data_IF_425910147317
#
_entry.id   IF_425910147317
#
_cell.length_a   1.000
_cell.length_b   1.000
_cell.length_c   1.000
_cell.angle_alpha   90.00
_cell.angle_beta   90.00
_cell.angle_gamma   90.00
#
_symmetry.space_group_name_H-M   'P 1'
#
loop_
_entity.id
_entity.type
_entity.pdbx_description
1 polymer ?
#
# COMPACT_ATOMS: atom_id res chain seq x y z
N UNK A 1 22.17 1.95 7.25
CA UNK A 1 20.80 2.31 6.88
C UNK A 1 20.14 0.77 7.58
N UNK A 2 19.25 0.56 8.40
CA UNK A 2 18.23 -0.13 8.99
C UNK A 2 17.65 -1.14 7.99
N UNK A 3 17.80 -2.40 8.21
CA UNK A 3 16.96 -2.91 7.29
C UNK A 3 15.90 -3.96 8.03
N UNK A 4 14.72 -3.58 8.21
CA UNK A 4 13.94 -4.46 8.96
C UNK A 4 13.43 -6.01 8.30
N UNK A 5 13.74 -6.39 7.72
CA UNK A 5 13.82 -7.56 6.87
C UNK A 5 14.90 -8.05 6.63
N UNK A 6 16.04 -7.35 7.19
CA UNK A 6 17.37 -8.18 6.93
C UNK A 6 16.98 -9.75 7.65
N UNK A 7 17.87 -10.66 7.61
CA UNK A 7 17.64 -11.89 8.17
C UNK A 7 16.62 -12.78 8.03
N UNK A 8 15.85 -12.51 8.22
CA UNK A 8 14.09 -12.90 7.86
C UNK A 8 13.99 -13.79 6.29
N UNK A 9 13.66 -14.38 6.18
CA UNK A 9 12.94 -15.42 4.61
C UNK A 9 12.05 -15.75 4.49
N UNK A 10 11.49 -15.58 3.77
CA UNK A 10 10.15 -15.31 3.31
C UNK A 10 9.16 -14.80 4.42
N UNK A 11 9.54 -13.64 4.63
CA UNK A 11 8.80 -12.43 5.62
C UNK A 11 7.19 -12.83 5.15
N UNK A 12 6.26 -12.20 5.82
CA UNK A 12 4.67 -11.98 5.58
C UNK A 12 4.37 -11.05 6.18
N UNK A 13 3.30 -10.08 4.70
CA UNK A 13 2.67 -8.93 5.28
C UNK A 13 1.89 -9.05 4.29
N UNK A 14 0.96 -7.67 4.99
CA UNK A 14 -0.48 -7.07 3.79
C UNK A 14 0.54 -5.96 3.02
N UNK A 15 -0.22 -5.65 2.47
CA UNK A 15 0.24 -3.81 1.48
C UNK A 15 0.08 -2.75 2.29
N UNK A 16 -1.04 -2.86 2.99
CA UNK A 16 -1.53 -1.33 3.90
C UNK A 16 -2.85 -1.53 4.20
N UNK A 17 -3.68 -1.21 3.38
CA UNK A 17 -4.93 -0.89 3.92
C UNK A 17 -5.76 -2.00 4.31
N UNK A 18 -6.67 -1.38 5.44
CA UNK A 18 -7.64 -3.33 6.18
C UNK A 18 -9.09 -2.69 6.46
N UNK A 19 -10.11 -3.14 6.20
CA UNK A 19 -11.61 -2.89 6.07
C UNK A 19 -11.51 -2.31 7.67
N UNK A 20 -12.32 -1.61 8.12
CA UNK A 20 -12.85 -0.94 9.43
C UNK A 20 -13.38 -1.99 10.33
N UNK A 21 -13.51 -1.88 11.61
CA UNK A 21 -14.81 -2.23 11.81
C UNK A 21 -15.70 -1.67 11.84
N UNK A 22 -17.36 -2.29 11.63
CA UNK A 22 -18.14 -1.52 11.19
C UNK A 22 -19.04 -0.63 12.23
N UNK A 23 -18.14 -0.41 13.29
CA UNK A 23 -18.53 0.25 14.49
C UNK A 23 -17.93 1.45 14.35
N UNK A 24 -16.40 1.43 13.98
CA UNK A 24 -15.42 3.00 13.69
C UNK A 24 -16.27 3.38 12.58
N UNK A 25 -16.98 4.29 12.90
CA UNK A 25 -18.07 5.33 12.28
C UNK A 25 -17.19 7.06 12.47
N UNK A 26 -15.97 7.31 13.13
CA UNK A 26 -15.53 8.75 13.53
C UNK A 26 -14.49 8.62 12.14
N UNK A 27 -14.39 10.12 11.52
CA UNK A 27 -12.98 10.09 11.07
C UNK A 27 -12.31 11.62 11.30
N UNK A 28 -11.66 11.99 10.54
CA UNK A 28 -10.50 12.90 10.47
C UNK A 28 -11.87 14.55 9.96
N UNK A 29 -12.34 14.28 9.10
CA UNK A 29 -13.09 15.06 8.37
C UNK A 29 -12.40 16.81 8.06
N UNK A 30 -10.74 16.49 7.28
CA UNK A 30 -10.28 17.64 7.42
C UNK A 30 -9.01 18.12 8.67
N UNK A 31 -9.83 17.46 9.68
CA UNK A 31 -9.15 17.95 11.06
C UNK A 31 -7.25 17.61 10.69
N UNK A 32 -6.15 17.69 11.07
CA UNK A 32 -4.56 17.44 11.53
C UNK A 32 -4.96 16.28 12.69
N UNK A 33 -4.70 15.33 12.64
CA UNK A 33 -4.48 13.68 13.39
C UNK A 33 -4.86 14.15 14.60
N UNK A 34 -3.53 14.54 15.06
CA UNK A 34 -3.22 15.27 16.50
C UNK A 34 -4.51 16.20 17.43
N UNK A 35 -4.90 17.11 16.20
CA UNK A 35 -6.26 17.49 17.04
C UNK A 35 -7.36 16.73 17.02
N UNK A 36 -7.61 15.69 16.15
CA UNK A 36 -8.41 15.12 16.24
C UNK A 36 -8.68 13.93 17.61
N UNK A 37 -7.63 13.44 17.51
CA UNK A 37 -7.15 12.48 18.58
C UNK A 37 -7.50 13.63 20.04
N UNK A 38 -7.95 14.66 20.38
CA UNK A 38 -8.56 15.29 21.54
C UNK A 38 -10.24 14.90 21.48
N UNK A 39 -10.86 14.63 20.49
CA UNK A 39 -12.09 14.26 20.58
C UNK A 39 -12.40 12.67 21.29
N UNK A 40 -12.73 12.49 21.88
CA UNK A 40 -13.18 11.51 23.11
C UNK A 40 -13.61 10.26 22.04
N UNK A 41 -14.35 10.69 21.78
CA UNK A 41 -15.13 9.53 20.57
C UNK A 41 -14.54 9.24 19.16
N UNK A 42 -13.69 9.96 18.50
CA UNK A 42 -12.40 9.52 17.69
C UNK A 42 -11.51 8.72 18.26
N UNK A 43 -10.95 9.42 19.51
CA UNK A 43 -10.07 8.63 19.83
C UNK A 43 -9.86 7.32 19.90
N UNK A 44 -11.36 7.38 21.12
CA UNK A 44 -11.77 5.75 21.48
C UNK A 44 -11.76 4.71 20.57
N UNK A 45 -12.49 5.25 19.39
CA UNK A 45 -12.84 4.67 18.26
C UNK A 45 -11.58 3.89 17.16
N UNK A 46 -10.59 5.41 17.08
CA UNK A 46 -9.19 5.35 16.26
C UNK A 46 -8.41 4.00 16.96
N UNK A 47 -8.15 4.30 18.60
CA UNK A 47 -7.27 3.45 18.96
C UNK A 47 -7.65 1.48 18.93
N UNK A 48 -9.04 1.80 19.30
CA UNK A 48 -9.65 0.44 19.09
C UNK A 48 -9.56 -0.52 18.02
N UNK A 49 -9.69 0.47 16.71
CA UNK A 49 -9.68 0.38 15.58
C UNK A 49 -8.59 -0.58 14.85
N UNK A 50 -7.53 0.46 15.22
CA UNK A 50 -5.86 0.37 15.31
C UNK A 50 -5.68 -1.29 15.93
N UNK A 51 -5.93 -1.33 17.22
CA UNK A 51 -6.28 -2.30 18.06
C UNK A 51 -6.45 -3.67 17.12
N UNK A 52 -7.66 -3.29 17.05
CA UNK A 52 -8.46 -4.71 16.37
C UNK A 52 -7.45 -5.37 15.00
N UNK A 53 -7.48 -4.35 13.89
CA UNK A 53 -6.78 -4.56 12.97
C UNK A 53 -4.92 -5.15 13.54
N UNK A 54 -4.55 -4.41 14.62
CA UNK A 54 -3.19 -5.73 14.35
C UNK A 54 -3.65 -6.40 15.23
N UNK A 55 -4.79 -6.93 15.96
CA UNK A 55 -4.58 -8.22 16.56
C UNK A 55 -5.01 -9.22 15.49
N UNK A 56 -6.01 -8.81 14.19
CA UNK A 56 -6.10 -9.73 13.17
C UNK A 56 -4.84 -10.16 12.36
N UNK A 57 -4.04 -9.43 12.64
CA UNK A 57 -2.80 -9.64 11.61
C UNK A 57 -2.04 -10.61 12.89
N UNK A 58 -2.26 -10.22 13.51
CA UNK A 58 -1.29 -11.41 14.71
C UNK A 58 -1.32 -12.97 15.01
N UNK A 59 -3.52 -12.89 14.89
CA UNK A 59 -3.96 -13.97 14.73
C UNK A 59 -3.49 -14.51 13.33
N UNK A 60 -3.76 -14.09 12.72
CA UNK A 60 -2.84 -14.24 11.00
C UNK A 60 -1.19 -14.95 11.06
N UNK A 61 -0.61 -14.40 11.95
CA UNK A 61 0.37 -14.98 12.06
C UNK A 61 1.15 -14.25 11.50
N UNK A 62 1.03 -12.74 10.82
CA UNK A 62 2.22 -12.17 9.91
C UNK A 62 3.60 -11.74 10.52
N UNK A 63 4.24 -11.76 9.62
CA UNK A 63 5.48 -11.25 10.25
C UNK A 63 5.72 -9.26 10.75
N UNK A 64 5.56 -8.71 9.76
CA UNK A 64 5.21 -7.75 9.44
C UNK A 64 4.12 -7.08 9.55
N UNK A 65 3.42 -6.34 10.37
CA UNK A 65 1.92 -5.57 10.86
C UNK A 65 2.06 -4.16 10.14
N UNK A 66 0.38 -3.58 9.83
CA UNK A 66 0.47 -2.21 9.14
C UNK A 66 -0.65 -1.68 10.05
N UNK A 67 -1.20 -0.60 10.31
CA UNK A 67 -1.87 0.21 11.44
C UNK A 67 -3.25 0.13 10.34
N UNK A 68 -3.51 -0.32 8.77
CA UNK A 68 -4.73 -0.32 8.52
C UNK A 68 -5.22 0.71 7.81
N UNK A 69 -4.43 1.38 7.19
CA UNK A 69 -4.67 2.95 7.10
C UNK A 69 -5.89 3.87 7.74
N UNK A 70 -5.95 2.82 9.25
CA UNK A 70 -6.90 3.29 10.43
C UNK A 70 -7.75 4.91 9.88
N UNK A 71 -6.70 5.88 9.94
CA UNK A 71 -6.96 7.08 9.80
C UNK A 71 -7.46 7.45 8.53
N UNK A 72 -7.60 6.86 7.30
CA UNK A 72 -8.36 7.42 6.07
C UNK A 72 -9.89 7.77 6.45
N UNK A 73 -10.81 8.73 5.78
CA UNK A 73 -12.19 8.76 6.66
C UNK A 73 -13.35 7.61 5.15
N UNK A 74 -13.97 7.24 5.67
CA UNK A 74 -15.10 6.64 4.69
C UNK A 74 -15.38 7.11 3.97
N UNK A 75 -15.16 7.27 2.66
CA UNK A 75 -15.35 8.03 0.83
C UNK A 75 -15.23 6.90 0.48
N UNK A 76 -16.21 7.63 -0.74
CA UNK A 76 -15.67 6.80 -2.04
C UNK A 76 -14.76 6.64 -2.27
N UNK A 77 -15.00 5.20 -2.98
CA UNK A 77 -13.79 4.73 -4.02
C UNK A 77 -12.19 4.71 -3.61
N UNK A 78 -12.12 5.19 -1.61
CA UNK A 78 -11.12 5.32 -1.17
C UNK A 78 -10.00 6.76 -1.76
N UNK A 79 -10.97 7.54 -1.77
CA UNK A 79 -10.69 8.82 -1.79
C UNK A 79 -9.60 9.64 -1.06
N UNK A 80 -9.93 9.16 0.33
CA UNK A 80 -8.96 9.68 1.61
C UNK A 80 -7.30 9.26 1.13
N UNK A 81 -7.34 8.46 0.96
CA UNK A 81 -5.82 7.69 0.23
C UNK A 81 -5.00 9.10 -0.59
N UNK A 82 -5.53 9.68 -1.23
CA UNK A 82 -5.15 11.00 -1.96
C UNK A 82 -5.34 12.08 -0.50
N UNK A 83 -6.88 12.61 0.11
CA UNK A 83 -7.60 13.56 0.26
C UNK A 83 -6.52 13.74 1.90
N UNK A 84 -5.98 12.64 2.06
CA UNK A 84 -5.59 12.84 3.73
C UNK A 84 -4.01 13.92 3.68
N UNK A 85 -3.29 13.61 2.57
CA UNK A 85 -2.33 14.51 2.21
C UNK A 85 -2.76 15.90 1.90
N UNK A 86 -3.50 15.66 0.66
CA UNK A 86 -4.11 16.72 -0.06
C UNK A 86 -4.85 18.31 1.00
N UNK A 87 -5.21 17.50 1.46
CA UNK A 87 -6.44 18.59 2.57
C UNK A 87 -5.37 19.36 3.93
N UNK A 88 -4.58 18.67 3.65
CA UNK A 88 -3.35 19.48 4.95
C UNK A 88 -2.27 20.22 4.20
N UNK A 89 -2.33 20.40 3.11
CA UNK A 89 -1.35 20.63 1.73
C UNK A 89 -1.72 22.47 2.20
N UNK A 90 -0.33 23.49 2.31
CA UNK A 90 -1.07 24.58 2.14
C UNK A 90 -0.78 25.26 0.25
N UNK A 91 -1.15 26.51 -0.24
CA UNK A 91 -1.21 26.21 -1.93
C UNK A 91 -2.19 25.80 -2.40
N UNK A 92 -3.12 25.46 -1.92
CA UNK A 92 -4.81 24.97 -2.79
C UNK A 92 -5.74 25.63 -2.08
N UNK A 93 -6.53 26.03 -3.19
CA UNK A 93 -7.95 26.72 -3.15
C UNK A 93 -8.88 26.24 -4.30
N UNK A 94 -10.10 26.11 -3.93
CA UNK A 94 -10.85 25.36 -4.35
C UNK A 94 -10.77 24.21 -5.22
N UNK A 95 -11.93 23.84 -6.14
CA UNK A 95 -11.77 22.26 -6.58
C UNK A 95 -12.68 22.07 -8.36
N UNK A 96 -12.29 21.40 -8.93
CA UNK A 96 -13.12 21.14 -10.25
C UNK A 96 -13.31 19.58 -9.97
N UNK A 97 -14.49 19.35 -10.78
CA UNK A 97 -15.50 18.71 -10.78
C UNK A 97 -15.07 17.23 -11.50
N UNK A 98 -13.59 16.87 -11.42
CA UNK A 98 -12.89 16.08 -12.00
C UNK A 98 -10.93 16.13 -11.63
N UNK A 99 -10.68 15.12 -11.37
CA UNK A 99 -9.05 15.18 -11.83
C UNK A 99 -8.50 15.34 -12.97
N UNK A 100 -6.95 15.89 -13.00
CA UNK A 100 -6.52 15.91 -14.39
C UNK A 100 -5.94 14.54 -14.94
N UNK A 101 -6.01 13.64 -13.72
CA UNK A 101 -5.24 12.68 -14.10
C UNK A 101 -5.97 11.07 -13.93
N UNK A 102 -7.46 10.81 -13.78
CA UNK A 102 -8.17 9.99 -13.79
C UNK A 102 -9.21 9.91 -14.66
N UNK A 103 -9.75 11.27 -14.60
CA UNK A 103 -10.79 11.58 -16.08
C UNK A 103 -10.38 11.76 -17.72
N UNK A 104 -10.64 10.57 -17.68
CA UNK A 104 -10.66 10.04 -19.21
C UNK A 104 -9.44 8.81 -19.69
N UNK A 105 -8.30 8.38 -18.48
CA UNK A 105 -7.50 7.53 -18.77
C UNK A 105 -8.15 6.37 -18.84
N UNK A 106 -8.93 5.85 -18.56
CA UNK A 106 -9.42 4.01 -18.83
C UNK A 106 -11.07 3.91 -19.17
N UNK A 107 -11.18 5.15 -20.10
CA UNK A 107 -12.50 4.95 -20.79
C UNK A 107 -13.76 4.56 -19.99
N UNK A 108 -14.07 5.22 -18.60
CA UNK A 108 -14.75 5.01 -18.23
C UNK A 108 -15.82 5.61 -17.91
N UNK A 109 -17.37 5.37 -18.03
CA UNK A 109 -18.29 5.87 -18.60
C UNK A 109 -19.48 6.39 -17.74
N UNK A 110 -20.36 6.89 -17.61
CA UNK A 110 -21.24 7.08 -16.65
C UNK A 110 -22.13 5.78 -16.40
N UNK A 111 -22.23 5.26 -15.42
CA UNK A 111 -23.22 3.92 -14.96
C UNK A 111 -22.49 3.08 -14.59
N UNK A 112 -21.08 3.23 -14.99
CA UNK A 112 -19.98 2.23 -14.67
C UNK A 112 -19.88 2.73 -13.20
N UNK A 113 -19.49 1.68 -11.78
CA UNK A 113 -18.89 2.18 -10.31
C UNK A 113 -17.71 3.16 -10.39
N UNK A 114 -16.77 2.89 -11.23
CA UNK A 114 -15.16 3.72 -11.14
C UNK A 114 -15.60 4.84 -11.66
N UNK A 115 -16.88 5.49 -12.47
CA UNK A 115 -17.64 6.66 -12.63
C UNK A 115 -18.21 7.42 -11.62
N UNK A 116 -18.84 6.86 -10.81
CA UNK A 116 -19.11 7.45 -9.25
C UNK A 116 -17.86 7.69 -8.78
N UNK A 117 -16.57 7.12 -8.57
CA UNK A 117 -15.35 7.08 -7.58
C UNK A 117 -14.66 8.28 -8.37
N UNK A 118 -14.44 8.87 -9.77
CA UNK A 118 -14.50 9.62 -10.60
C UNK A 118 -15.09 11.06 -10.46
N UNK A 119 -16.48 11.50 -9.79
CA UNK A 119 -17.39 12.39 -9.36
C UNK A 119 -17.00 12.69 -8.21
N UNK A 120 -16.52 11.67 -6.95
CA UNK A 120 -16.60 11.94 -5.97
C UNK A 120 -15.08 12.59 -5.75
N UNK A 121 -14.21 12.50 -6.59
CA UNK A 121 -13.15 13.56 -6.48
C UNK A 121 -12.84 14.68 -7.49
N UNK A 122 -13.63 15.45 -5.97
CA UNK A 122 -13.49 16.87 -6.44
C UNK A 122 -11.57 17.49 -5.85
N UNK A 123 -11.24 17.69 -6.92
CA UNK A 123 -9.66 17.62 -7.37
C UNK A 123 -9.19 19.12 -6.76
N UNK A 124 -8.02 19.21 -5.87
CA UNK A 124 -8.25 20.81 -5.98
C UNK A 124 -7.24 21.55 -6.63
N UNK A 125 -7.16 22.72 -6.45
CA UNK A 125 -6.62 23.52 -7.22
C UNK A 125 -5.18 24.12 -6.94
N UNK A 126 -3.87 24.05 -7.22
CA UNK A 126 -2.76 24.62 -6.80
C UNK A 126 -3.04 26.04 -7.71
N UNK A 127 -2.63 27.00 -6.55
CA UNK A 127 -2.76 28.17 -6.62
C UNK A 127 -1.80 29.38 -6.21
N UNK A 128 -0.54 28.65 -5.56
CA UNK A 128 0.29 29.34 -4.73
C UNK A 128 1.43 28.11 -4.73
N UNK A 129 2.64 28.15 -4.68
CA UNK A 129 3.31 27.36 -4.15
C UNK A 129 3.11 26.53 -3.17
N UNK A 130 3.23 25.24 -2.96
CA UNK A 130 2.66 24.50 -2.04
C UNK A 130 3.78 24.42 -0.77
N UNK A 131 2.79 24.32 0.65
CA UNK A 131 3.30 24.13 1.62
C UNK A 131 3.73 22.88 2.71
N UNK A 132 4.20 22.49 3.26
CA UNK A 132 3.41 21.55 4.12
C UNK A 132 2.32 22.42 4.84
N UNK A 133 1.67 21.31 5.86
CA UNK A 133 1.03 21.38 7.20
C UNK A 133 1.01 20.45 7.78
N UNK A 134 0.05 19.73 8.44
CA UNK A 134 0.05 18.95 9.41
C UNK A 134 -0.38 17.25 9.28
N UNK A 135 0.68 16.51 8.86
CA UNK A 135 0.47 15.25 8.01
C UNK A 135 0.59 14.09 9.17
N UNK A 136 1.66 14.43 10.29
CA UNK A 136 1.08 13.79 11.52
C UNK A 136 1.83 12.02 11.23
N UNK A 137 2.59 12.36 10.57
CA UNK A 137 3.29 10.78 9.99
C UNK A 137 3.63 9.75 11.26
N UNK A 138 4.52 10.57 12.31
CA UNK A 138 5.32 10.51 13.65
C UNK A 138 4.25 9.52 14.29
N UNK A 139 3.21 10.57 14.28
CA UNK A 139 1.66 10.02 15.61
C UNK A 139 0.93 8.89 14.75
N UNK A 140 0.89 8.91 13.91
CA UNK A 140 -0.04 7.91 13.12
C UNK A 140 0.86 6.54 13.55
N UNK A 141 2.34 6.36 12.90
CA UNK A 141 3.33 5.41 13.40
C UNK A 141 3.03 4.91 14.67
N UNK A 142 3.54 6.03 15.30
CA UNK A 142 3.48 5.65 17.12
C UNK A 142 2.45 5.19 17.48
N UNK A 143 1.38 5.47 17.03
CA UNK A 143 0.52 4.61 17.94
C UNK A 143 0.13 3.51 17.48
N UNK A 144 0.34 3.21 16.67
CA UNK A 144 -0.02 1.69 15.88
C UNK A 144 1.46 1.02 16.56
N UNK A 145 2.27 1.57 16.05
CA UNK A 145 3.71 0.33 17.08
C UNK A 145 3.59 0.31 18.18
N UNK A 146 2.90 1.22 19.05
CA UNK A 146 3.21 0.83 20.85
C UNK A 146 1.68 -0.60 21.02
N UNK A 147 1.10 -0.68 20.04
CA UNK A 147 0.29 -1.41 20.35
C UNK A 147 0.94 -3.29 20.15
N UNK A 148 2.24 -3.54 19.83
CA UNK A 148 2.82 -4.87 19.15
C UNK A 148 4.44 -4.50 19.20
N UNK A 149 4.58 -5.71 19.58
CA UNK A 149 6.26 -5.74 19.34
C UNK A 149 6.73 -6.22 18.00
N UNK A 150 6.14 -6.29 17.34
CA UNK A 150 6.79 -6.96 15.85
C UNK A 150 6.57 -5.10 14.56
N UNK A 151 7.21 -5.37 14.25
CA UNK A 151 7.46 -4.10 13.17
C UNK A 151 6.28 -3.81 12.73
N UNK A 152 5.92 -2.59 12.48
CA UNK A 152 4.92 -1.82 12.05
C UNK A 152 5.52 -0.62 10.74
N UNK A 153 4.92 -1.34 9.73
CA UNK A 153 4.87 -1.31 8.05
C UNK A 153 4.28 0.17 7.87
N UNK A 154 5.04 1.41 8.44
CA UNK A 154 4.20 2.78 7.56
C UNK A 154 3.99 3.07 6.24
N UNK A 155 2.38 3.66 5.75
CA UNK A 155 2.28 3.22 4.42
C UNK A 155 1.85 4.16 4.27
N UNK A 156 2.22 5.32 3.05
CA UNK A 156 2.05 6.50 2.71
C UNK A 156 1.91 6.47 0.70
N UNK A 157 1.04 7.34 0.33
CA UNK A 157 1.09 7.72 -1.48
C UNK A 157 2.58 8.71 -1.58
N UNK A 158 2.78 8.24 -2.99
CA UNK A 158 4.12 9.12 -3.62
C UNK A 158 3.16 10.08 -4.01
N UNK A 159 4.98 11.22 -4.23
CA UNK A 159 4.52 12.66 -4.70
C UNK A 159 3.94 12.49 -6.21
N UNK A 160 4.12 11.62 -7.00
CA UNK A 160 4.04 11.42 -8.49
C UNK A 160 2.49 11.01 -8.46
N UNK A 161 2.16 10.31 -7.65
CA UNK A 161 0.74 10.01 -7.77
C UNK A 161 -0.09 10.64 -6.92
N UNK A 162 0.35 11.66 -5.98
CA UNK A 162 -0.55 13.05 -5.08
C UNK A 162 -0.57 14.04 -6.50
N UNK A 163 0.17 14.30 -7.48
CA UNK A 163 -0.04 15.65 -8.06
C UNK A 163 -0.94 14.93 -9.21
N UNK A 164 -1.65 14.05 -9.66
CA UNK A 164 -2.57 13.50 -10.63
C UNK A 164 -3.51 13.92 -10.43
N UNK A 165 -3.89 14.11 -8.46
CA UNK A 165 -4.79 14.37 -8.36
C UNK A 165 -5.14 16.28 -8.34
N UNK A 166 -4.37 16.98 -8.48
CA UNK A 166 -4.35 18.73 -8.14
C UNK A 166 -3.99 19.31 -9.84
N UNK A 167 -5.03 20.38 -10.10
CA UNK A 167 -4.66 21.23 -11.02
C UNK A 167 -3.92 21.86 -10.77
N UNK A 168 -2.87 21.93 -12.13
CA UNK A 168 -1.63 23.07 -11.78
C UNK A 168 -2.19 24.17 -12.30
N UNK A 169 -2.13 25.16 -11.29
CA UNK A 169 -2.76 26.46 -12.08
C UNK A 169 -1.21 27.62 -11.35
N UNK A 170 -0.07 27.31 -11.17
CA UNK A 170 0.42 28.24 -10.42
C UNK A 170 2.27 27.10 -10.91
N UNK A 171 2.20 26.22 -10.60
CA UNK A 171 3.96 26.09 -11.40
C UNK A 171 4.06 25.95 -13.16
N UNK A 172 5.03 26.07 -13.76
CA UNK A 172 5.78 26.26 -15.24
C UNK A 172 5.03 24.73 -15.63
N UNK A 173 5.22 24.04 -14.85
CA UNK A 173 4.93 22.42 -15.40
C UNK A 173 4.70 21.68 -14.03
N UNK A 174 4.58 20.37 -14.11
CA UNK A 174 3.57 19.34 -13.52
C UNK A 174 5.11 18.44 -12.53
N UNK A 175 6.25 19.01 -13.49
CA UNK A 175 7.51 18.35 -13.03
C UNK A 175 7.61 19.02 -12.03
N UNK A 176 8.12 20.18 -12.32
CA UNK A 176 8.03 21.38 -11.05
C UNK A 176 7.28 20.60 -9.78
N UNK A 177 5.93 21.03 -10.03
CA UNK A 177 5.13 20.51 -8.97
C UNK A 177 5.36 19.48 -8.20
N UNK A 178 5.76 18.21 -9.00
CA UNK A 178 6.27 16.98 -8.65
C UNK A 178 7.48 17.30 -7.63
N UNK A 179 8.68 18.06 -7.93
CA UNK A 179 9.61 18.13 -7.02
C UNK A 179 9.24 18.97 -6.04
N UNK A 180 8.24 20.09 -6.03
CA UNK A 180 8.24 20.41 -4.71
C UNK A 180 7.27 19.85 -3.96
N UNK A 181 6.81 19.08 -4.34
CA UNK A 181 5.93 18.02 -3.57
C UNK A 181 6.99 16.63 -3.17
N UNK A 182 8.19 16.52 -3.90
CA UNK A 182 9.03 15.61 -3.28
C UNK A 182 9.49 16.00 -2.37
N UNK A 183 10.07 17.66 -1.65
CA UNK A 183 11.05 18.08 -1.07
C UNK A 183 9.98 18.06 0.55
N UNK A 184 8.22 18.39 0.49
CA UNK A 184 7.61 18.28 1.31
C UNK A 184 7.31 17.07 1.95
N UNK A 185 7.25 15.37 1.08
CA UNK A 185 6.59 14.53 1.64
C UNK A 185 7.90 14.33 2.11
N UNK A 186 9.25 14.34 1.61
CA UNK A 186 10.97 14.08 2.22
C UNK A 186 10.82 14.25 3.58
N UNK A 187 10.59 15.79 3.56
CA UNK A 187 10.49 15.89 5.20
C UNK A 187 9.91 15.41 6.11
N UNK A 188 8.37 14.90 5.73
CA UNK A 188 7.48 14.52 6.57
C UNK A 188 8.11 12.66 6.81
N UNK A 189 8.87 12.18 5.94
CA UNK A 189 9.43 10.52 5.80
C UNK A 189 10.65 10.53 6.65
N UNK A 190 11.74 11.79 6.86
CA UNK A 190 11.99 11.64 7.60
C UNK A 190 12.16 11.83 8.92
N UNK A 191 10.77 12.82 9.32
CA UNK A 191 10.61 12.57 10.79
C UNK A 191 10.15 11.70 11.40
N UNK A 192 9.37 10.52 10.47
CA UNK A 192 8.51 9.68 11.06
C UNK A 192 9.84 8.47 11.40
N UNK A 193 10.80 8.38 10.35
CA UNK A 193 11.69 7.47 10.34
C UNK A 193 12.46 7.84 12.12
N UNK A 194 12.98 9.27 11.86
CA UNK A 194 13.28 9.87 13.35
C UNK A 194 12.48 9.67 14.61
N UNK A 195 11.51 9.47 14.22
CA UNK A 195 10.73 9.19 15.11
C UNK A 195 10.83 7.37 15.94
N UNK A 196 11.43 6.78 15.23
CA UNK A 196 11.87 5.59 15.22
C UNK A 196 11.25 4.47 14.34
N UNK A 197 10.47 4.82 13.41
CA UNK A 197 9.54 4.14 12.11
C UNK A 197 10.80 3.19 11.18
N UNK A 198 11.18 2.16 10.98
CA UNK A 198 11.60 0.90 10.78
C UNK A 198 11.90 0.81 8.82
N UNK A 199 10.47 0.54 9.33
CA UNK A 199 10.13 0.34 7.50
C UNK A 199 8.59 1.06 6.91
N UNK A 200 8.86 1.77 5.74
CA UNK A 200 8.09 2.62 5.33
C UNK A 200 8.23 2.30 3.60
N UNK A 201 6.84 2.53 3.26
CA UNK A 201 6.60 1.93 2.05
C UNK A 201 5.89 2.95 1.36
N UNK A 202 5.67 3.50 0.17
CA UNK A 202 5.73 4.67 -0.32
C UNK A 202 4.54 3.75 -1.88
N UNK A 203 3.54 4.03 -1.61
CA UNK A 203 2.67 3.82 -2.94
C UNK A 203 2.60 4.39 -3.65
N UNK A 204 3.73 4.02 -5.25
CA UNK A 204 4.39 4.48 -6.32
C UNK A 204 3.47 4.01 -7.78
N UNK A 205 2.22 3.83 -8.12
CA UNK A 205 1.85 3.25 -9.01
C UNK A 205 1.85 4.10 -10.51
N UNK A 206 2.78 5.18 -10.57
CA UNK A 206 3.35 6.17 -11.59
C UNK A 206 3.83 5.76 -12.58
N UNK A 207 4.85 4.46 -12.08
CA UNK A 207 6.10 4.27 -12.80
C UNK A 207 5.35 2.89 -14.09
N UNK A 208 4.34 1.59 -13.25
CA UNK A 208 3.63 0.95 -14.44
C UNK A 208 2.51 1.50 -14.93
N UNK A 209 1.56 2.33 -14.63
CA UNK A 209 0.52 2.72 -15.43
C UNK A 209 0.86 3.84 -16.82
N UNK A 210 2.32 4.38 -16.73
CA UNK A 210 2.80 5.26 -17.69
C UNK A 210 2.84 3.99 -18.97
N UNK A 211 3.22 2.52 -18.37
CA UNK A 211 2.81 1.82 -19.35
C UNK A 211 1.82 1.59 -20.65
N UNK A 212 0.22 2.54 -19.98
CA UNK A 212 -0.77 2.43 -20.30
C UNK A 212 -0.88 3.64 -21.27
N UNK A 213 0.11 4.20 -20.93
CA UNK A 213 0.53 5.60 -22.59
C UNK A 213 1.13 5.54 -23.34
N UNK A 214 0.87 5.18 -24.40
CA UNK A 214 2.01 5.03 -25.89
C UNK A 214 3.02 5.61 -25.99
N UNK A 215 2.38 7.45 -25.45
CA UNK A 215 2.97 8.48 -25.61
C UNK A 215 4.46 8.46 -24.91
N UNK A 216 4.49 7.80 -23.64
CA UNK A 216 5.56 7.78 -22.55
C UNK A 216 6.64 7.32 -23.24
N UNK A 217 7.65 8.14 -23.19
CA UNK A 217 8.80 7.97 -23.57
C UNK A 217 10.13 7.50 -21.99
N UNK A 218 11.07 6.94 -22.48
CA UNK A 218 11.96 6.82 -21.37
C UNK A 218 12.24 8.11 -20.39
N UNK A 219 12.68 8.60 -21.06
CA UNK A 219 12.81 10.30 -20.24
C UNK A 219 11.18 10.44 -19.15
N UNK A 220 10.67 10.02 -19.52
CA UNK A 220 9.99 10.14 -18.56
C UNK A 220 9.60 9.03 -17.46
N UNK A 221 9.81 7.76 -17.85
CA UNK A 221 10.90 6.87 -16.78
C UNK A 221 12.13 7.55 -15.77
N UNK A 222 12.62 7.89 -16.78
CA UNK A 222 14.14 8.72 -15.65
C UNK A 222 13.72 10.23 -14.44
N UNK A 223 12.42 10.63 -15.51
CA UNK A 223 11.66 11.56 -14.24
C UNK A 223 11.55 11.16 -13.20
N UNK A 224 10.60 9.92 -13.34
CA UNK A 224 9.68 9.56 -12.07
C UNK A 224 10.69 8.69 -11.42
N UNK A 225 11.60 8.22 -11.80
CA UNK A 225 12.32 7.58 -10.64
C UNK A 225 13.80 8.61 -10.04
N UNK A 226 13.94 9.70 -11.00
CA UNK A 226 14.33 11.04 -10.30
C UNK A 226 13.54 11.41 -8.88
N UNK A 227 12.75 11.60 -9.54
CA UNK A 227 11.51 12.35 -8.37
C UNK A 227 11.33 11.24 -6.87
N UNK A 228 11.14 9.86 -7.31
CA UNK A 228 11.31 9.09 -5.96
C UNK A 228 12.54 9.19 -5.07
N UNK A 229 13.32 8.77 -6.11
CA UNK A 229 14.73 9.46 -5.62
C UNK A 229 15.20 10.65 -4.36
N UNK A 230 14.61 11.50 -4.99
CA UNK A 230 14.27 12.48 -4.57
C UNK A 230 13.65 12.48 -3.02
N UNK A 231 12.31 12.58 -3.33
CA UNK A 231 11.46 11.61 -1.78
C UNK A 231 11.77 10.99 -0.82
N UNK A 232 12.80 9.90 -1.40
CA UNK A 232 13.28 8.99 -0.10
C UNK A 232 14.70 9.39 0.59
N UNK A 233 15.00 10.40 -0.31
CA UNK A 233 16.68 10.68 -0.01
C UNK A 233 17.14 11.24 1.45
N UNK A 234 17.94 10.81 2.10
CA UNK A 234 18.47 10.94 3.94
C UNK A 234 17.09 10.36 4.09
N UNK A 235 16.22 9.38 4.28
CA UNK A 235 15.36 8.49 4.82
C UNK A 235 16.30 7.34 6.03
N UNK A 236 16.46 7.13 7.03
CA UNK A 236 17.21 6.23 7.79
C UNK A 236 15.98 5.03 7.97
N UNK A 237 15.33 4.50 6.74
CA UNK A 237 14.53 3.22 7.57
C UNK A 237 14.62 1.97 5.99
N UNK A 238 14.31 1.45 6.58
CA UNK A 238 14.04 0.30 5.28
C UNK A 238 12.50 1.05 4.51
N UNK A 239 13.22 1.28 2.73
CA UNK A 239 12.39 1.70 1.96
C UNK A 239 11.33 0.90 0.88
N UNK A 240 10.88 0.53 0.57
CA UNK A 240 9.44 -0.48 0.13
C UNK A 240 8.67 0.80 -0.88
N UNK A 241 8.76 -0.03 -1.94
CA UNK A 241 8.10 0.93 -3.18
C UNK A 241 6.79 -0.75 -3.73
N UNK A 242 5.93 0.36 -3.38
CA UNK A 242 4.65 -0.70 -3.60
C UNK A 242 3.46 -0.41 -5.06
N UNK A 243 3.65 -1.32 -5.76
CA UNK A 243 3.02 -1.27 -7.39
C UNK A 243 1.61 -1.99 -7.56
N UNK A 244 0.65 -1.58 -8.14
CA UNK A 244 -0.55 -2.31 -8.22
C UNK A 244 -1.37 -2.06 -9.22
N UNK A 245 -2.31 -2.77 -9.83
CA UNK A 245 -3.51 -2.34 -11.00
C UNK A 245 -4.88 -1.20 -10.18
N UNK A 246 -4.32 -1.00 -8.88
CA UNK A 246 -5.60 -0.01 -8.27
C UNK A 246 -6.69 -1.02 -7.82
N UNK A 247 -7.26 -0.15 -6.67
CA UNK A 247 -8.46 -1.32 -6.42
C UNK A 247 -9.51 0.05 -5.79
N UNK A 248 -9.73 0.98 -6.27
CA UNK A 248 -11.48 1.92 -5.89
C UNK A 248 -12.50 1.25 -6.10
N UNK A 249 -13.26 1.05 -5.24
CA UNK A 249 -14.47 0.41 -5.17
C UNK A 249 -14.10 -1.10 -5.34
N UNK A 250 -12.78 -1.32 -5.03
CA UNK A 250 -12.75 -3.00 -4.90
C UNK A 250 -12.47 -3.24 -6.45
N UNK A 251 -12.59 -2.00 -7.51
CA UNK A 251 -12.68 -2.77 -9.13
C UNK A 251 -11.18 -2.34 -9.60
N UNK A 252 -11.12 -3.20 -10.72
CA UNK A 252 -10.11 -3.47 -11.69
C UNK A 252 -9.98 -1.72 -12.12
N UNK A 253 -8.85 -1.46 -12.76
CA UNK A 253 -8.97 -0.27 -13.47
C UNK A 253 -8.11 -0.84 -14.96
N UNK A 254 -7.43 -2.00 -15.12
CA UNK A 254 -6.75 -2.65 -16.53
C UNK A 254 -7.22 -3.91 -16.36
N UNK A 255 -7.42 -3.78 -17.91
CA UNK A 255 -8.01 -5.17 -18.24
C UNK A 255 -6.72 -6.12 -18.08
N UNK A 256 -5.73 -5.72 -18.92
CA UNK A 256 -4.44 -6.88 -19.43
C UNK A 256 -3.31 -6.22 -18.79
N UNK A 257 -2.93 -6.22 -17.45
CA UNK A 257 -1.81 -5.48 -16.75
C UNK A 257 -1.07 -6.44 -16.90
N UNK A 258 0.63 -5.65 -17.09
CA UNK A 258 1.34 -5.93 -16.93
C UNK A 258 2.66 -5.22 -16.89
N UNK A 259 3.64 -5.44 -16.10
CA UNK A 259 4.83 -4.60 -15.61
C UNK A 259 5.87 -4.43 -16.48
N UNK A 260 6.02 -5.43 -17.90
CA UNK A 260 6.89 -5.50 -19.02
C UNK A 260 7.86 -3.85 -18.79
N UNK A 261 6.89 -3.23 -19.36
CA UNK A 261 7.60 -1.85 -20.00
C UNK A 261 8.05 -1.21 -18.66
N UNK A 262 7.99 -0.97 -17.89
CA UNK A 262 7.86 -0.40 -16.22
C UNK A 262 9.28 -0.82 -15.54
N UNK A 263 9.09 -2.65 -14.90
CA UNK A 263 10.02 -2.93 -14.68
C UNK A 263 11.61 -2.75 -14.25
N UNK A 264 11.90 -2.71 -15.44
CA UNK A 264 13.52 -2.00 -15.08
C UNK A 264 13.54 -0.55 -14.40
N UNK A 265 13.04 0.02 -14.86
CA UNK A 265 12.86 1.25 -14.19
C UNK A 265 12.64 0.57 -12.59
N UNK A 266 11.62 0.50 -11.94
CA UNK A 266 11.10 -0.01 -10.55
C UNK A 266 11.93 -0.42 -10.04
N UNK A 267 13.36 -1.09 -10.50
CA UNK A 267 14.68 -1.68 -10.31
C UNK A 267 15.58 -0.69 -9.99
N UNK A 268 15.40 0.37 -10.50
CA UNK A 268 16.34 1.37 -10.54
C UNK A 268 16.08 2.55 -9.61
N UNK A 269 14.88 2.74 -8.66
CA UNK A 269 14.73 3.48 -7.66
C UNK A 269 15.47 2.79 -6.60
N UNK A 270 15.10 3.99 -5.38
CA UNK A 270 16.11 3.67 -4.62
C UNK A 270 15.59 3.23 -3.03
N UNK A 271 14.32 2.01 -3.52
CA UNK A 271 14.11 1.50 -2.83
C UNK A 271 14.87 -0.20 -2.31
N UNK A 272 14.67 -0.61 -0.98
CA UNK A 272 15.03 -1.71 -0.62
C UNK A 272 14.24 -2.91 -1.21
N UNK A 273 13.48 -2.78 -1.13
CA UNK A 273 11.99 -3.63 -1.63
C UNK A 273 11.41 -2.91 -2.79
N UNK A 274 10.38 -3.65 -3.76
CA UNK A 274 9.70 -3.33 -4.51
C UNK A 274 8.54 -4.46 -4.71
N UNK A 275 7.28 -4.01 -4.72
CA UNK A 275 6.11 -4.64 -4.64
C UNK A 275 5.57 -5.23 -6.20
N UNK A 276 4.97 -6.14 -6.07
CA UNK A 276 4.05 -6.69 -7.75
C UNK A 276 2.69 -7.22 -7.29
N UNK A 277 1.74 -7.05 -7.79
CA UNK A 277 0.16 -7.33 -8.07
C UNK A 277 0.82 -8.37 -8.66
N UNK A 278 0.91 -9.84 -8.47
CA UNK A 278 0.49 -11.17 -9.05
C UNK A 278 -0.16 -11.97 -8.67
N UNK A 279 -1.21 -12.53 -8.12
CA UNK A 279 -2.28 -13.15 -7.89
C UNK A 279 -3.42 -12.91 -8.42
N UNK A 280 -3.70 -11.66 -8.90
CA UNK A 280 -4.90 -11.50 -10.03
C UNK A 280 -4.52 -11.35 -11.31
N UNK A 281 -3.16 -11.69 -11.74
CA UNK A 281 -3.05 -12.34 -13.30
C UNK A 281 -2.67 -13.89 -12.87
N UNK A 282 -2.55 -14.40 -12.27
CA UNK A 282 -2.10 -15.53 -12.18
C UNK A 282 -0.50 -15.83 -12.10
N UNK A 283 0.35 -14.72 -11.60
CA UNK A 283 1.84 -14.98 -11.97
C UNK A 283 2.39 -14.65 -13.26
N UNK A 284 1.58 -14.48 -14.00
CA UNK A 284 1.91 -13.78 -15.72
C UNK A 284 3.33 -13.41 -15.68
N UNK A 285 3.74 -12.13 -14.98
CA UNK A 285 4.86 -11.62 -14.74
C UNK A 285 5.98 -12.04 -14.80
N UNK A 286 5.94 -12.76 -13.98
CA UNK A 286 7.05 -13.65 -12.69
C UNK A 286 8.36 -13.91 -13.47
N UNK A 287 7.74 -14.37 -14.58
CA UNK A 287 9.10 -14.87 -15.62
C UNK A 287 10.03 -13.49 -16.20
N UNK A 288 9.31 -12.12 -15.79
CA UNK A 288 10.24 -10.90 -16.17
C UNK A 288 11.41 -10.85 -15.14
N UNK A 289 11.51 -11.14 -14.01
CA UNK A 289 12.40 -10.93 -13.08
C UNK A 289 13.68 -11.69 -12.93
N UNK A 290 13.71 -12.38 -14.20
CA UNK A 290 14.92 -13.21 -14.52
C UNK A 290 15.45 -12.54 -15.55
N UNK A 291 14.69 -11.75 -15.97
CA UNK A 291 15.30 -11.00 -16.89
C UNK A 291 15.92 -9.46 -16.85
N UNK A 292 16.02 -9.16 -15.70
CA UNK A 292 16.75 -8.03 -14.81
C UNK A 292 17.76 -8.55 -13.18
N UNK A 293 18.68 -7.78 -13.74
CA UNK A 293 19.22 -7.59 -12.73
C UNK A 293 18.89 -6.53 -11.64
N UNK A 294 19.17 -7.22 -10.06
CA UNK A 294 18.72 -6.41 -9.07
C UNK A 294 19.10 -7.16 -7.72
N UNK A 295 19.66 -6.35 -6.76
CA UNK A 295 19.82 -6.86 -5.72
C UNK A 295 18.83 -6.63 -4.54
N UNK A 296 17.39 -6.07 -5.06
CA UNK A 296 16.33 -5.47 -3.76
C UNK A 296 15.72 -6.56 -3.68
N UNK A 297 15.11 -6.87 -2.56
CA UNK A 297 13.58 -7.72 -2.64
C UNK A 297 12.59 -7.65 -3.19
N UNK A 298 12.11 -8.67 -3.31
CA UNK A 298 10.75 -8.54 -4.15
C UNK A 298 9.73 -8.91 -3.75
N UNK A 299 8.79 -8.29 -3.36
CA UNK A 299 7.66 -8.72 -2.37
C UNK A 299 6.36 -8.70 -3.59
N UNK A 300 6.20 -10.23 -3.62
CA UNK A 300 4.78 -10.26 -4.46
C UNK A 300 3.22 -10.46 -3.40
N UNK A 301 2.37 -10.30 -4.68
CA UNK A 301 0.98 -10.44 -4.02
C UNK A 301 0.74 -11.70 -4.20
N UNK A 302 0.01 -12.70 -3.37
CA UNK A 302 -0.69 -14.41 -3.27
C UNK A 302 -1.68 -14.37 -3.07
N UNK A 303 -2.66 -13.44 -2.61
CA UNK A 303 -3.84 -12.94 -2.61
C UNK A 303 -4.43 -12.17 -3.61
N UNK A 304 -5.57 -12.04 -4.40
CA UNK A 304 -6.01 -11.06 -5.03
C UNK A 304 -7.37 -10.37 -4.11
N UNK A 305 -7.22 -9.29 -4.20
CA UNK A 305 -8.02 -8.04 -3.60
C UNK A 305 -8.99 -7.42 -4.29
N UNK A 306 -8.93 -7.87 -5.25
CA UNK A 306 -10.28 -7.91 -6.01
C UNK A 306 -11.91 -8.20 -6.44
N UNK A 307 -11.38 -9.66 -5.35
CA UNK A 307 -12.59 -10.85 -5.46
C UNK A 307 -12.44 -11.17 -3.95
N UNK A 308 -13.68 -11.70 -3.63
CA UNK A 308 -14.22 -12.42 -2.51
C UNK A 308 -14.68 -14.02 -2.24
N UNK A 309 -13.65 -14.22 -3.17
CA UNK A 309 -13.11 -15.71 -2.59
C UNK A 309 -11.88 -15.72 -2.11
N UNK A 310 -11.93 -16.41 -0.57
CA UNK A 310 -10.40 -16.77 0.16
C UNK A 310 -9.87 -17.31 -0.73
N UNK A 311 -8.72 -18.00 -1.21
CA UNK A 311 -7.44 -18.52 -1.60
C UNK A 311 -7.55 -19.77 -0.65
N UNK A 312 -7.02 -20.87 -0.84
CA UNK A 312 -6.71 -22.06 -0.05
C UNK A 312 -5.41 -21.53 -0.18
N UNK A 313 -4.63 -22.55 1.54
CA UNK A 313 -3.38 -22.34 2.13
C UNK A 313 -2.34 -23.08 0.25
N UNK A 314 -3.08 -24.07 -0.46
CA UNK A 314 -2.06 -24.39 -1.66
C UNK A 314 -2.07 -23.97 -2.59
N UNK A 315 -3.11 -22.91 -3.12
CA UNK A 315 -2.97 -21.50 -4.14
C UNK A 315 -1.95 -20.90 -4.06
N UNK A 316 -2.00 -20.02 -2.80
CA UNK A 316 -1.13 -19.67 -2.45
C UNK A 316 0.38 -19.76 -2.22
N UNK A 317 0.86 -21.77 -1.43
CA UNK A 317 2.02 -22.05 -2.31
C UNK A 317 2.41 -22.45 -3.14
N UNK A 318 1.54 -22.90 -4.56
CA UNK A 318 1.38 -23.04 -5.29
C UNK A 318 2.29 -21.74 -6.20
N UNK A 319 1.50 -20.32 -5.95
CA UNK A 319 2.30 -19.18 -6.27
C UNK A 319 3.52 -18.62 -6.09
N UNK A 320 3.42 -19.13 -4.92
CA UNK A 320 5.02 -19.03 -4.00
C UNK A 320 6.30 -19.90 -4.41
N UNK A 321 5.59 -20.73 -4.63
CA UNK A 321 6.72 -21.86 -5.97
C UNK A 321 7.08 -21.46 -6.78
N UNK A 322 6.61 -21.19 -8.05
CA UNK A 322 6.05 -20.11 -9.17
C UNK A 322 7.40 -19.31 -8.59
N UNK A 323 7.11 -17.96 -8.02
CA UNK A 323 7.97 -16.97 -7.79
C UNK A 323 9.33 -17.32 -7.35
N UNK A 324 9.89 -18.45 -6.93
CA UNK A 324 10.85 -19.20 -6.08
C UNK A 324 11.85 -19.67 -7.41
N UNK A 325 11.00 -19.52 -8.37
CA UNK A 325 12.02 -20.40 -9.59
C UNK A 325 12.54 -18.96 -10.78
N UNK A 326 12.09 -18.03 -10.12
CA UNK A 326 13.04 -16.40 -10.53
C UNK A 326 13.51 -15.67 -9.42
N UNK A 327 12.80 -15.67 -8.19
CA UNK A 327 13.57 -14.70 -7.33
C UNK A 327 14.09 -15.96 -6.38
N UNK A 328 15.10 -15.53 -5.98
CA UNK A 328 15.89 -16.17 -4.64
C UNK A 328 14.87 -15.90 -3.09
N UNK A 329 14.86 -16.98 -2.61
CA UNK A 329 14.66 -17.18 -1.34
C UNK A 329 14.39 -16.51 -0.48
N UNK A 330 15.73 -15.91 -0.31
CA UNK A 330 16.44 -14.77 0.57
C UNK A 330 15.79 -13.63 0.28
N UNK A 331 15.34 -13.16 -1.28
CA UNK A 331 14.72 -12.16 -1.85
C UNK A 331 13.63 -12.11 -1.47
N UNK A 332 12.61 -12.99 -1.62
CA UNK A 332 11.44 -13.11 -1.34
C UNK A 332 10.65 -12.44 -0.82
N UNK A 333 10.07 -11.70 -0.70
CA UNK A 333 8.48 -11.55 0.15
C UNK A 333 7.13 -11.87 -0.41
N UNK A 334 6.23 -12.49 0.85
CA UNK A 334 5.32 -12.88 0.80
C UNK A 334 4.18 -11.68 1.10
N UNK A 335 3.36 -10.97 -0.16
CA UNK A 335 2.41 -9.93 0.40
C UNK A 335 1.02 -10.09 0.09
N UNK A 336 -0.04 -9.23 0.06
CA UNK A 336 -1.21 -9.40 -0.74
C UNK A 336 -0.87 -8.37 -2.28
N UNK A 337 -2.02 -8.68 -3.25
CA UNK A 337 -1.33 -7.64 -4.45
C UNK A 337 -2.02 -6.44 -4.35
N UNK A 338 -3.02 -5.40 -3.52
CA UNK A 338 -3.25 -4.76 -2.87
C UNK A 338 -3.61 -4.56 -1.75
N UNK A 339 -3.86 -3.33 -1.13
CA UNK A 339 -4.74 -3.02 0.22
C UNK A 339 -6.38 -3.97 0.23
N UNK A 340 -6.57 -4.21 1.45
CA UNK A 340 -7.93 -4.98 1.24
C UNK A 340 -8.95 -3.53 2.01
N UNK A 341 -8.60 -2.79 2.37
CA UNK A 341 -9.54 -1.15 2.87
C UNK A 341 -10.30 -0.53 1.82
N UNK A 342 -10.90 0.55 1.84
CA UNK A 342 -11.18 1.69 0.77
C UNK A 342 -12.01 1.28 0.34
N UNK A 343 -13.33 0.89 1.02
CA UNK A 343 -14.50 0.19 0.07
C UNK A 343 -14.25 -1.00 -0.66
N UNK A 344 -13.13 -2.09 -0.18
CA UNK A 344 -12.66 -3.22 -0.83
C UNK A 344 -13.65 -3.91 0.37
N UNK A 345 -13.26 -5.68 0.40
CA UNK A 345 -13.40 -6.34 0.72
C UNK A 345 -13.84 -6.14 1.85
N UNK A 346 -14.67 -7.30 2.70
CA UNK A 346 -15.31 -6.93 4.10
C UNK A 346 -13.80 -7.73 4.89
N UNK A 347 -14.16 -7.24 6.42
CA UNK A 347 -13.03 -7.63 7.11
C UNK A 347 -12.64 -8.73 7.19
N UNK A 348 -14.03 -10.16 7.17
CA UNK A 348 -14.25 -11.16 7.98
C UNK A 348 -13.18 -11.57 6.42
N UNK A 349 -13.38 -11.57 4.75
CA UNK A 349 -12.90 -12.10 3.89
C UNK A 349 -11.37 -11.82 3.65
N UNK A 350 -10.76 -10.06 3.92
CA UNK A 350 -9.55 -9.89 4.48
C UNK A 350 -8.84 -10.52 5.81
N UNK A 351 -9.06 -10.94 6.57
CA UNK A 351 -8.26 -11.81 7.75
C UNK A 351 -8.73 -13.45 7.28
N UNK A 352 -9.16 -13.51 6.61
CA UNK A 352 -9.00 -15.13 5.97
C UNK A 352 -8.52 -15.01 4.95
N UNK A 353 -8.02 -14.15 4.31
CA UNK A 353 -7.37 -13.71 3.48
C UNK A 353 -5.73 -14.09 3.52
N UNK A 354 -5.69 -13.30 4.78
CA UNK A 354 -4.02 -12.88 5.85
C UNK A 354 -3.99 -14.36 6.38
N UNK A 355 -4.88 -15.55 6.46
CA UNK A 355 -4.86 -16.57 7.48
C UNK A 355 -4.31 -17.72 6.47
N UNK A 356 -4.99 -17.65 5.42
CA UNK A 356 -4.73 -17.88 4.05
C UNK A 356 -3.48 -18.27 3.98
N UNK A 357 -2.63 -16.58 3.43
CA UNK A 357 -1.27 -16.34 2.92
C UNK A 357 -0.48 -16.61 3.66
N UNK A 358 -0.48 -16.98 5.13
CA UNK A 358 0.20 -17.38 6.11
C UNK A 358 0.36 -18.68 6.37
N UNK A 359 -0.80 -19.61 6.12
CA UNK A 359 -0.57 -21.04 6.13
C UNK A 359 0.15 -21.81 4.77
N UNK A 360 0.12 -21.27 3.38
CA UNK A 360 0.31 -21.25 2.17
C UNK A 360 1.53 -21.15 2.36
N UNK A 361 2.36 -19.95 3.02
CA UNK A 361 4.15 -19.81 3.31
C UNK A 361 4.52 -20.25 4.29
N UNK A 362 3.81 -21.57 5.18
CA UNK A 362 4.32 -22.25 5.82
C UNK A 362 4.48 -23.35 5.47
N UNK A 363 3.38 -23.98 4.38
CA UNK A 363 3.86 -25.05 3.73
C UNK A 363 5.61 -24.72 3.08
N UNK A 364 5.64 -23.88 2.60
CA UNK A 364 6.88 -23.12 1.74
C UNK A 364 8.22 -23.31 2.63
N UNK A 365 7.52 -22.77 3.55
CA UNK A 365 8.57 -23.09 4.52
C UNK A 365 8.76 -23.77 5.32
N UNK A 366 7.58 -25.07 5.07
CA UNK A 366 7.89 -25.89 5.47
C UNK A 366 8.99 -27.21 4.52
N UNK A 367 8.62 -27.16 3.16
CA UNK A 367 9.39 -28.13 2.17
C UNK A 367 10.64 -27.30 2.41
N UNK A 368 11.61 -25.91 2.77
CA UNK A 368 12.49 -25.68 2.55
C UNK A 368 13.24 -25.66 4.08
N UNK A 369 12.64 -26.54 5.11
CA UNK A 369 13.50 -26.56 6.19
C UNK A 369 13.37 -25.22 7.13
N UNK A 370 12.80 -24.15 6.83
CA UNK A 370 12.39 -23.02 7.52
C UNK A 370 11.36 -23.06 8.61
N UNK A 371 11.72 -21.90 9.52
CA UNK A 371 10.52 -22.03 10.91
C UNK A 371 9.44 -21.51 10.19
N UNK A 372 8.35 -22.29 10.62
CA UNK A 372 6.53 -21.99 9.90
C UNK A 372 6.63 -20.41 11.48
N UNK A 373 5.31 -20.13 10.77
CA UNK A 373 4.76 -18.76 11.30
C UNK A 373 3.71 -19.80 12.50
N UNK A 374 3.61 -19.40 13.91
CA UNK A 374 1.98 -19.38 14.42
C UNK A 374 1.43 -18.90 13.79
N UNK A 375 0.37 -19.62 13.09
CA UNK A 375 -1.04 -19.03 12.82
C UNK A 375 -2.06 -19.07 13.78
N UNK A 376 -2.12 -18.31 14.94
CA UNK A 376 -3.28 -18.63 16.24
C UNK A 376 -4.65 -18.75 15.73
N UNK A 377 -5.09 -18.12 14.23
CA UNK A 377 -6.95 -18.32 13.91
C UNK A 377 -6.85 -19.44 13.57
N UNK A 378 -5.67 -20.62 13.27
CA UNK A 378 -5.98 -22.43 12.80
C UNK A 378 -5.67 -22.81 13.55
N UNK A 379 -5.12 -22.59 15.13
CA UNK A 379 -5.07 -23.75 15.96
C UNK A 379 -5.99 -24.48 16.31
N UNK A 380 -5.89 -25.71 15.94
CA UNK A 380 -7.35 -27.13 16.65
C UNK A 380 -7.62 -26.71 17.97
N UNK A 381 -7.09 -26.10 19.19
CA UNK A 381 -7.26 -26.31 20.41
C UNK A 381 -8.33 -24.90 20.54
N UNK A 382 -7.99 -23.60 19.72
CA UNK A 382 -9.34 -22.85 19.96
C UNK A 382 -10.86 -23.04 19.51
N UNK A 383 -10.85 -23.70 18.14
CA UNK A 383 -11.97 -24.45 17.86
C UNK A 383 -13.35 -25.19 19.40
N UNK A 384 -14.03 -24.33 18.41
CA UNK A 384 -15.24 -25.13 19.09
C UNK A 384 -15.89 -26.75 18.90
N UNK A 385 -15.40 -27.13 18.18
CA UNK A 385 -15.61 -28.87 17.63
C UNK A 385 -14.58 -28.99 18.69
N UNK A 386 -13.40 -28.38 19.72
CA UNK A 386 -12.27 -28.97 20.35
C UNK A 386 -11.25 -29.82 19.32
N UNK A 387 -10.11 -30.51 20.02
CA UNK A 387 -9.12 -30.92 19.31
C UNK A 387 -9.70 -31.95 18.22
N UNK A 388 -9.10 -32.07 16.87
CA UNK A 388 -9.63 -32.98 15.87
C UNK A 388 -9.03 -34.26 16.16
N UNK A 389 -9.99 -34.94 16.64
CA UNK A 389 -9.80 -36.95 17.10
C UNK A 389 -10.38 -36.44 18.76
N UNK A 390 -11.21 -37.06 19.50
CA UNK A 390 -11.55 -37.99 20.01
C UNK A 390 -12.18 -39.11 19.31
#
# INVERSE_FOLDING_TARGET
MFKATEGIVLPTTMTGSYPKPNWYNQGLRGRPFKTALGDTLFREQYLDAVATVITDQEMAGMDILTDGDSRFDLEVGGKSWFFYVLERLGGLKGSKSQSPGWSGDFGIQPGHILYEVQEAYQSPIVTARLTAGQLDYPALWQVAQKMTANTVKFGTISSQSLTRMMWNEFYPSDKELILDMCDIINQELRDVAAAGCKLIQIEEPRHHFMAQDPATTDADYDFYTEAFNREVQGVDAEIWLHTCWGNPAQQRLVTNPTYERAIAHLFEVNADVVTFEAAGSGGKDLPLFAQHETNKKIAIGVVNHTNTVVESPEQVAGLIRRALEFVPVERLIISTDCGFGREGISRRIAFHKCVALVQGTNKVRKELGLPEAMVRAADPQFTFSGPIGN
#
